data_IF_634958173646
#
_entry.id   IF_634958173646
#
_cell.length_a   1.000
_cell.length_b   1.000
_cell.length_c   1.000
_cell.angle_alpha   90.00
_cell.angle_beta   90.00
_cell.angle_gamma   90.00
#
_symmetry.space_group_name_H-M   'P 1'
#
loop_
_entity.id
_entity.type
_entity.pdbx_description
1 polymer ?
2 non-polymer ?
3 non-polymer ?
4 water ?
#
# COMPACT_ATOMS: atom_id res chain seq x y z
N UNK A 4 -12.78 26.37 -6.97
CA UNK A 4 -11.91 26.21 -5.76
C UNK A 4 -12.48 25.11 -4.87
N UNK A 5 -11.77 23.99 -4.75
CA UNK A 5 -12.01 23.01 -3.66
C UNK A 5 -10.82 22.07 -3.47
N UNK A 6 -10.78 21.47 -2.30
CA UNK A 6 -9.83 20.41 -1.91
C UNK A 6 -10.65 19.17 -1.59
N UNK A 7 -10.20 18.01 -2.04
CA UNK A 7 -10.79 16.71 -1.65
C UNK A 7 -9.73 15.89 -0.95
N UNK A 8 -10.03 15.45 0.26
CA UNK A 8 -9.14 14.61 1.10
C UNK A 8 -9.65 13.17 1.05
N UNK A 9 -8.75 12.23 0.84
CA UNK A 9 -9.04 10.78 0.92
C UNK A 9 -7.98 10.15 1.80
N UNK A 10 -8.26 8.97 2.33
CA UNK A 10 -7.39 8.29 3.32
C UNK A 10 -6.96 6.95 2.75
N UNK A 11 -5.67 6.66 2.84
CA UNK A 11 -5.09 5.35 2.56
C UNK A 11 -4.56 4.79 3.86
N UNK A 12 -4.58 3.48 4.00
CA UNK A 12 -3.85 2.76 5.06
C UNK A 12 -2.86 1.82 4.38
N UNK A 13 -1.57 2.02 4.68
CA UNK A 13 -0.50 1.07 4.37
C UNK A 13 -0.17 0.29 5.64
N UNK A 14 0.21 -0.97 5.49
CA UNK A 14 0.52 -1.81 6.66
C UNK A 14 1.18 -3.07 6.24
N UNK A 15 1.62 -3.83 7.20
CA UNK A 15 2.29 -5.09 6.95
C UNK A 15 2.14 -5.95 8.20
N UNK A 16 2.13 -7.24 7.98
CA UNK A 16 2.21 -8.28 9.03
C UNK A 16 3.44 -9.13 8.76
N UNK A 17 4.11 -9.56 9.80
CA UNK A 17 5.29 -10.45 9.72
C UNK A 17 5.25 -11.41 10.90
N UNK A 18 5.59 -12.67 10.66
CA UNK A 18 5.72 -13.71 11.71
C UNK A 18 6.76 -14.75 11.24
N UNK A 19 7.30 -15.49 12.19
CA UNK A 19 8.24 -16.61 11.91
C UNK A 19 7.55 -17.66 11.03
N UNK A 20 8.28 -18.14 10.04
CA UNK A 20 7.90 -19.28 9.18
C UNK A 20 8.24 -20.56 9.93
N UNK A 21 7.35 -21.55 9.96
CA UNK A 21 7.67 -22.91 10.44
C UNK A 21 7.77 -23.85 9.25
N UNK A 22 8.99 -24.06 8.75
CA UNK A 22 9.34 -25.01 7.66
C UNK A 22 10.67 -25.68 8.04
N UNK A 23 11.24 -26.54 7.15
CA UNK A 23 12.52 -27.16 7.43
C UNK A 23 13.64 -26.16 7.79
N UNK A 24 14.60 -26.59 8.62
CA UNK A 24 15.77 -25.79 9.09
C UNK A 24 16.64 -25.34 7.89
N UNK A 25 16.49 -26.02 6.73
CA UNK A 25 17.37 -25.85 5.52
C UNK A 25 16.67 -24.98 4.46
N UNK A 26 15.44 -24.52 4.72
CA UNK A 26 14.81 -23.40 3.98
C UNK A 26 15.24 -22.11 4.65
N UNK A 27 15.82 -21.18 3.88
CA UNK A 27 16.53 -20.01 4.41
C UNK A 27 15.57 -18.95 4.92
N UNK A 28 14.35 -18.91 4.39
CA UNK A 28 13.34 -17.88 4.70
C UNK A 28 12.82 -18.09 6.12
N UNK A 29 13.09 -17.14 7.01
CA UNK A 29 12.72 -17.22 8.44
C UNK A 29 11.29 -16.70 8.65
N UNK A 30 10.78 -15.85 7.76
CA UNK A 30 9.55 -15.06 8.01
C UNK A 30 8.58 -15.21 6.86
N UNK A 31 7.30 -15.20 7.18
CA UNK A 31 6.21 -14.83 6.26
C UNK A 31 5.84 -13.38 6.52
N UNK A 32 5.61 -12.62 5.48
CA UNK A 32 5.10 -11.24 5.64
C UNK A 32 4.09 -10.91 4.54
N UNK A 33 3.32 -9.89 4.80
CA UNK A 33 2.25 -9.42 3.90
C UNK A 33 2.19 -7.90 4.04
N UNK A 34 2.29 -7.20 2.93
CA UNK A 34 2.22 -5.72 2.89
C UNK A 34 0.98 -5.37 2.09
N UNK A 35 0.30 -4.28 2.45
CA UNK A 35 -0.96 -3.91 1.79
C UNK A 35 -1.11 -2.40 1.70
N UNK A 36 -2.00 -2.00 0.81
CA UNK A 36 -2.67 -0.67 0.79
C UNK A 36 -4.18 -0.93 0.79
N UNK A 37 -4.92 -0.24 1.66
CA UNK A 37 -6.38 -0.35 1.69
C UNK A 37 -6.97 1.01 2.03
N UNK A 38 -8.28 1.13 1.91
CA UNK A 38 -9.05 2.25 2.45
C UNK A 38 -9.48 1.96 3.87
N UNK A 39 -9.96 2.98 4.61
CA UNK A 39 -10.73 2.73 5.83
C UNK A 39 -12.02 1.94 5.52
N UNK A 40 -12.61 1.34 6.55
CA UNK A 40 -13.89 0.59 6.45
C UNK A 40 -14.90 1.45 5.67
N UNK A 41 -15.62 0.85 4.73
CA UNK A 41 -16.81 1.46 4.09
C UNK A 41 -16.38 2.54 3.10
N UNK A 42 -15.09 2.62 2.80
CA UNK A 42 -14.53 3.41 1.67
C UNK A 42 -14.04 2.42 0.61
N UNK A 43 -14.16 2.78 -0.66
CA UNK A 43 -13.74 1.92 -1.79
C UNK A 43 -12.68 2.65 -2.62
N UNK A 44 -11.40 2.53 -2.25
CA UNK A 44 -10.30 3.32 -2.88
C UNK A 44 -10.16 2.90 -4.35
N UNK A 45 -10.76 1.80 -4.76
CA UNK A 45 -10.67 1.32 -6.17
C UNK A 45 -11.24 2.39 -7.11
N UNK A 46 -12.17 3.23 -6.61
CA UNK A 46 -12.80 4.32 -7.40
C UNK A 46 -11.75 5.31 -7.91
N UNK A 47 -10.65 5.53 -7.17
CA UNK A 47 -9.66 6.58 -7.53
C UNK A 47 -8.27 5.97 -7.72
N UNK A 48 -8.06 4.72 -7.32
CA UNK A 48 -6.76 4.01 -7.47
C UNK A 48 -6.79 3.11 -8.72
N UNK A 49 -5.95 3.43 -9.70
CA UNK A 49 -5.70 2.65 -10.92
C UNK A 49 -5.01 1.33 -10.55
N UNK A 50 -3.96 1.40 -9.75
CA UNK A 50 -3.11 0.25 -9.42
C UNK A 50 -2.13 0.65 -8.32
N UNK A 51 -1.64 -0.33 -7.60
CA UNK A 51 -0.55 -0.21 -6.61
C UNK A 51 0.59 -1.10 -7.03
N UNK A 52 1.80 -0.56 -7.06
CA UNK A 52 3.03 -1.28 -7.39
C UNK A 52 3.88 -1.33 -6.15
N UNK A 53 4.20 -2.54 -5.69
CA UNK A 53 5.13 -2.81 -4.60
C UNK A 53 6.49 -3.18 -5.18
N UNK A 54 7.53 -2.41 -4.84
CA UNK A 54 8.91 -2.62 -5.36
C UNK A 54 9.69 -3.40 -4.30
N UNK A 55 9.72 -4.71 -4.43
CA UNK A 55 10.36 -5.62 -3.46
C UNK A 55 11.89 -5.50 -3.62
N UNK A 56 12.64 -5.92 -2.63
CA UNK A 56 14.12 -6.11 -2.73
C UNK A 56 14.47 -6.81 -4.04
N UNK A 57 15.56 -6.38 -4.69
CA UNK A 57 16.08 -6.86 -6.01
C UNK A 57 16.26 -8.38 -6.01
N UNK A 58 16.44 -8.99 -4.84
CA UNK A 58 16.71 -10.44 -4.68
C UNK A 58 15.45 -11.27 -4.92
N UNK A 59 14.26 -10.68 -4.80
CA UNK A 59 12.96 -11.39 -5.04
C UNK A 59 12.79 -11.70 -6.52
N UNK A 60 12.17 -12.85 -6.89
CA UNK A 60 11.73 -13.06 -8.26
C UNK A 60 10.64 -12.01 -8.61
N UNK A 61 10.67 -11.49 -9.85
CA UNK A 61 9.79 -10.40 -10.35
C UNK A 61 9.50 -9.43 -9.21
N UNK A 62 10.46 -8.56 -8.84
CA UNK A 62 10.33 -7.71 -7.65
C UNK A 62 9.34 -6.54 -7.80
N UNK A 63 8.96 -6.23 -9.05
CA UNK A 63 7.91 -5.23 -9.37
C UNK A 63 6.55 -5.94 -9.34
N UNK A 64 5.86 -5.88 -8.20
CA UNK A 64 4.56 -6.54 -7.97
C UNK A 64 3.44 -5.52 -8.16
N UNK A 65 2.57 -5.75 -9.14
CA UNK A 65 1.42 -4.87 -9.51
C UNK A 65 0.13 -5.49 -8.99
N UNK A 66 -0.67 -4.72 -8.28
CA UNK A 66 -2.09 -5.04 -7.98
C UNK A 66 -2.98 -4.03 -8.68
N UNK A 67 -3.68 -4.44 -9.70
CA UNK A 67 -4.52 -3.54 -10.53
C UNK A 67 -5.94 -3.48 -9.94
N UNK A 68 -6.25 -4.29 -8.93
CA UNK A 68 -7.52 -4.17 -8.19
C UNK A 68 -7.34 -4.77 -6.80
N UNK A 69 -8.30 -4.54 -5.88
CA UNK A 69 -8.15 -5.06 -4.53
C UNK A 69 -8.23 -6.58 -4.56
N UNK A 70 -7.56 -7.27 -3.63
CA UNK A 70 -6.73 -6.61 -2.60
C UNK A 70 -5.37 -6.13 -3.14
N UNK A 71 -4.98 -4.91 -2.78
CA UNK A 71 -3.63 -4.35 -3.04
C UNK A 71 -2.69 -4.88 -1.97
N UNK A 72 -2.05 -6.01 -2.23
CA UNK A 72 -1.23 -6.68 -1.22
C UNK A 72 -0.21 -7.61 -1.89
N UNK A 73 0.90 -7.81 -1.20
CA UNK A 73 1.94 -8.83 -1.54
C UNK A 73 2.12 -9.71 -0.33
N UNK A 74 2.06 -11.01 -0.53
CA UNK A 74 2.37 -12.02 0.51
C UNK A 74 3.64 -12.74 0.09
N UNK A 75 4.63 -12.77 0.97
CA UNK A 75 5.96 -13.32 0.65
C UNK A 75 6.55 -14.03 1.86
N UNK A 76 7.61 -14.78 1.62
CA UNK A 76 8.57 -15.23 2.64
C UNK A 76 9.88 -14.49 2.43
N UNK A 77 10.69 -14.33 3.48
CA UNK A 77 11.97 -13.59 3.41
C UNK A 77 12.84 -13.85 4.62
N UNK A 78 14.06 -13.34 4.60
CA UNK A 78 15.02 -13.52 5.71
C UNK A 78 15.46 -12.16 6.28
N UNK A 79 14.90 -11.04 5.80
CA UNK A 79 15.25 -9.68 6.28
C UNK A 79 14.20 -8.66 5.87
N UNK A 80 14.04 -7.62 6.71
CA UNK A 80 13.30 -6.40 6.38
C UNK A 80 14.03 -5.59 5.34
N UNK A 81 13.34 -4.65 4.73
CA UNK A 81 13.91 -3.70 3.72
C UNK A 81 12.95 -2.53 3.57
N UNK A 82 13.41 -1.52 2.86
CA UNK A 82 12.63 -0.33 2.46
C UNK A 82 11.94 -0.63 1.15
N UNK A 83 10.62 -0.54 1.13
CA UNK A 83 9.80 -0.86 -0.03
C UNK A 83 9.18 0.42 -0.57
N UNK A 84 9.62 0.91 -1.75
CA UNK A 84 8.83 1.86 -2.52
C UNK A 84 7.47 1.23 -2.83
N UNK A 85 6.39 1.95 -2.49
CA UNK A 85 5.00 1.60 -2.87
C UNK A 85 4.41 2.77 -3.63
N UNK A 86 4.05 2.53 -4.88
CA UNK A 86 3.46 3.56 -5.76
C UNK A 86 1.97 3.30 -5.85
N UNK A 87 1.18 4.29 -5.51
CA UNK A 87 -0.29 4.28 -5.70
C UNK A 87 -0.59 5.17 -6.90
N UNK A 88 -1.03 4.58 -8.01
CA UNK A 88 -1.38 5.29 -9.26
C UNK A 88 -2.85 5.68 -9.22
N UNK A 89 -3.18 6.87 -9.69
CA UNK A 89 -4.55 7.42 -9.64
C UNK A 89 -5.24 7.24 -10.99
N UNK A 90 -6.57 7.11 -10.99
CA UNK A 90 -7.43 7.26 -12.20
C UNK A 90 -7.67 8.76 -12.47
N UNK A 91 -6.59 9.51 -12.61
CA UNK A 91 -6.57 10.99 -12.78
C UNK A 91 -6.00 11.29 -14.18
N UNK A 92 -6.59 12.19 -14.93
CA UNK A 92 -6.10 12.51 -16.29
C UNK A 92 -5.03 13.63 -16.21
N UNK A 93 -4.90 14.32 -15.06
CA UNK A 93 -3.86 15.38 -14.88
C UNK A 93 -3.01 15.06 -13.64
N UNK A 94 -2.11 15.96 -13.28
CA UNK A 94 -1.19 15.80 -12.12
C UNK A 94 -1.96 16.05 -10.84
N UNK A 95 -1.62 15.36 -9.74
CA UNK A 95 -0.64 14.26 -9.78
C UNK A 95 -1.27 12.93 -10.23
N UNK A 96 -0.47 12.09 -10.88
CA UNK A 96 -0.92 10.82 -11.48
C UNK A 96 -0.71 9.68 -10.50
N UNK A 97 0.15 9.88 -9.51
CA UNK A 97 0.53 8.83 -8.54
C UNK A 97 1.21 9.47 -7.33
N UNK A 98 1.38 8.70 -6.27
CA UNK A 98 2.18 9.08 -5.08
C UNK A 98 3.07 7.88 -4.74
N UNK A 99 4.31 8.13 -4.32
CA UNK A 99 5.26 7.08 -3.88
C UNK A 99 5.46 7.21 -2.39
N UNK A 100 5.29 6.11 -1.70
CA UNK A 100 5.59 5.96 -0.27
C UNK A 100 6.85 5.13 -0.14
N UNK A 101 7.63 5.41 0.88
CA UNK A 101 8.81 4.61 1.26
C UNK A 101 8.45 3.82 2.50
N UNK A 102 8.11 2.54 2.32
CA UNK A 102 7.50 1.72 3.38
C UNK A 102 8.60 0.92 4.08
N UNK A 103 8.62 1.05 5.39
CA UNK A 103 9.54 0.33 6.30
C UNK A 103 8.98 -1.07 6.57
N UNK A 104 9.32 -2.05 5.74
CA UNK A 104 8.97 -3.47 5.97
C UNK A 104 10.01 -4.10 6.87
N UNK A 105 9.79 -4.07 8.17
CA UNK A 105 10.65 -4.69 9.19
C UNK A 105 9.97 -5.98 9.67
N UNK A 106 10.78 -6.97 10.06
CA UNK A 106 10.31 -8.28 10.59
C UNK A 106 10.42 -8.29 12.12
N UNK A 107 9.74 -9.23 12.76
CA UNK A 107 9.88 -9.49 14.23
C UNK A 107 11.11 -10.40 14.43
N UNK A 108 12.17 -9.85 14.99
CA UNK A 108 13.44 -10.58 15.23
C UNK A 108 13.49 -11.00 16.70
N UNK A 109 14.35 -11.98 17.03
CA UNK A 109 14.76 -12.38 18.40
C UNK A 109 13.52 -12.87 19.20
N UNK A 110 12.67 -13.69 18.57
CA UNK A 110 11.48 -14.30 19.20
C UNK A 110 10.48 -13.27 19.71
N UNK A 111 10.41 -12.09 19.10
CA UNK A 111 9.36 -11.07 19.39
C UNK A 111 8.05 -11.50 18.73
N UNK A 112 6.90 -11.12 19.31
CA UNK A 112 5.61 -11.51 18.72
C UNK A 112 5.45 -10.93 17.32
N UNK A 113 4.48 -11.46 16.55
CA UNK A 113 4.25 -11.01 15.18
C UNK A 113 4.13 -9.47 15.07
N UNK A 114 4.54 -8.93 13.92
CA UNK A 114 4.35 -7.50 13.57
C UNK A 114 2.98 -7.34 12.94
N UNK A 115 2.24 -6.34 13.37
CA UNK A 115 0.94 -5.96 12.76
C UNK A 115 0.84 -4.44 12.81
N UNK A 116 1.33 -3.78 11.76
CA UNK A 116 1.55 -2.30 11.71
C UNK A 116 0.64 -1.68 10.66
N UNK A 117 0.17 -0.49 10.97
CA UNK A 117 -0.64 0.33 10.09
C UNK A 117 -0.04 1.73 10.04
N UNK A 118 0.04 2.28 8.87
CA UNK A 118 0.50 3.65 8.60
C UNK A 118 -0.61 4.37 7.84
N UNK A 119 -1.18 5.37 8.45
CA UNK A 119 -2.36 6.09 7.91
C UNK A 119 -1.90 7.33 7.17
N UNK A 120 -2.27 7.44 5.90
CA UNK A 120 -1.87 8.54 5.00
C UNK A 120 -3.13 9.30 4.56
N UNK A 121 -3.12 10.62 4.68
CA UNK A 121 -4.12 11.53 4.09
C UNK A 121 -3.58 12.06 2.76
N UNK A 122 -4.34 11.94 1.69
CA UNK A 122 -4.03 12.57 0.40
C UNK A 122 -4.94 13.78 0.22
N UNK A 123 -4.36 14.93 -0.11
CA UNK A 123 -5.09 16.20 -0.38
C UNK A 123 -4.95 16.54 -1.86
N UNK A 124 -6.07 16.50 -2.58
CA UNK A 124 -6.16 16.86 -4.02
C UNK A 124 -6.74 18.27 -4.12
N UNK A 125 -5.93 19.21 -4.57
CA UNK A 125 -6.34 20.61 -4.80
C UNK A 125 -6.97 20.71 -6.18
N UNK A 126 -8.18 21.25 -6.26
CA UNK A 126 -8.84 21.64 -7.54
C UNK A 126 -8.77 20.47 -8.50
N UNK A 127 -9.20 19.26 -8.11
CA UNK A 127 -9.24 18.14 -9.06
C UNK A 127 -10.25 18.40 -10.16
N UNK A 128 -10.06 17.81 -11.34
CA UNK A 128 -11.04 17.84 -12.45
C UNK A 128 -12.42 17.37 -11.95
N UNK A 129 -13.48 17.77 -12.61
CA UNK A 129 -14.86 17.29 -12.38
C UNK A 129 -14.83 15.78 -12.18
N UNK A 130 -14.26 15.07 -13.15
CA UNK A 130 -14.31 13.61 -13.26
C UNK A 130 -13.61 13.01 -12.04
N UNK A 131 -12.38 13.45 -11.75
CA UNK A 131 -11.54 12.83 -10.72
C UNK A 131 -12.12 13.16 -9.36
N UNK A 132 -12.65 14.37 -9.21
CA UNK A 132 -13.36 14.78 -7.98
C UNK A 132 -14.45 13.73 -7.67
N UNK A 133 -15.19 13.29 -8.68
CA UNK A 133 -16.35 12.39 -8.50
C UNK A 133 -15.84 11.01 -8.03
N UNK A 134 -14.74 10.55 -8.62
CA UNK A 134 -14.05 9.29 -8.22
C UNK A 134 -13.63 9.37 -6.74
N UNK A 135 -12.97 10.47 -6.35
CA UNK A 135 -12.53 10.69 -4.95
C UNK A 135 -13.76 10.63 -4.00
N UNK A 136 -14.85 11.31 -4.34
CA UNK A 136 -16.04 11.39 -3.47
C UNK A 136 -16.70 10.01 -3.41
N UNK A 137 -16.71 9.34 -4.54
CA UNK A 137 -17.25 7.98 -4.75
C UNK A 137 -16.49 6.99 -3.85
N UNK A 138 -15.18 7.24 -3.64
CA UNK A 138 -14.29 6.41 -2.79
C UNK A 138 -14.49 6.72 -1.30
N UNK A 139 -15.29 7.75 -0.98
CA UNK A 139 -15.52 8.23 0.41
C UNK A 139 -14.65 9.44 0.77
N UNK A 140 -14.13 10.14 -0.25
CA UNK A 140 -13.40 11.42 -0.09
C UNK A 140 -14.28 12.54 0.46
N UNK A 141 -13.67 13.49 1.15
CA UNK A 141 -14.31 14.65 1.84
C UNK A 141 -13.89 15.94 1.11
N UNK A 142 -14.85 16.81 0.78
CA UNK A 142 -14.59 18.14 0.17
C UNK A 142 -14.31 19.15 1.27
N UNK A 143 -13.61 20.21 0.93
CA UNK A 143 -13.37 21.40 1.79
C UNK A 143 -13.35 22.65 0.91
N UNK A 144 -13.97 23.75 1.40
CA UNK A 144 -13.90 25.12 0.81
C UNK A 144 -12.95 25.98 1.64
X LIG B 1 17.77 -9.01 1.18
X LIG B 1 16.98 -10.09 0.81
X LIG B 1 8.80 -16.56 -2.76
X LIG B 1 15.66 -10.18 1.26
X LIG B 1 15.14 -9.16 2.05
X LIG B 1 15.93 -8.08 2.42
X LIG B 1 14.83 -11.40 0.96
X LIG B 1 14.27 -12.99 -0.90
X LIG B 1 14.75 -13.45 -2.15
X LIG B 1 14.03 -14.41 -2.87
X LIG B 1 12.85 -14.90 -2.32
X LIG B 1 10.99 -15.97 -1.80
X LIG B 1 9.90 -17.00 -1.89
X LIG B 1 9.16 -16.75 -4.19
X LIG B 1 8.05 -16.28 -5.12
X LIG B 1 6.74 -16.98 -4.80
X LIG B 1 6.41 -16.87 -3.33
X LIG B 1 7.58 -17.33 -2.48
X LIG B 1 12.37 -14.47 -1.09
X LIG B 1 13.08 -13.50 -0.36
X LIG B 1 14.09 -11.87 1.81
X LIG B 1 17.24 -8.02 1.98
X LIG B 1 18.24 -6.67 2.45
X LIG B 1 15.01 -11.94 -0.28
X LIG B 1 11.18 -15.15 -0.79
X LIG B 1 11.96 -15.87 -2.75
X LIG C 1 -10.98 6.49 0.75
X LIG C 1 -9.69 6.81 0.27
X LIG C 1 -11.67 7.67 1.30
X LIG C 1 -10.95 8.29 2.34
X LIG D 1 0.91 -13.03 6.37
X LIG D 1 1.84 -13.97 5.87
X LIG D 1 0.98 -12.89 7.84
X LIG D 1 2.30 -12.84 8.32
X LIG E 1 1.26 -3.22 -16.04
X LIG E 1 1.87 -4.30 -15.36
X LIG E 1 1.92 -1.95 -15.76
X LIG E 1 2.11 -1.74 -14.37
X LIG F 1 3.17 12.32 -12.02
X LIG F 1 2.17 13.32 -11.93
X LIG F 1 3.73 11.91 -10.70
X LIG F 1 2.80 12.05 -9.63
X LIG G 1 7.84 8.75 2.77
X LIG G 1 7.10 7.64 2.35
X LIG G 1 8.02 8.80 4.26
X LIG G 1 8.67 7.64 4.78
X LIG H 1 -18.73 14.97 0.86
X LIG H 1 -19.42 15.08 -0.35
X LIG H 1 -17.65 15.95 0.97
X LIG H 1 -17.58 16.59 2.24
X LIG I 1 12.92 -21.37 8.55
X LIG I 1 14.12 -21.95 8.97
X LIG I 1 11.76 -22.25 8.77
X LIG I 1 11.34 -22.88 7.60
#
# INVERSE_FOLDING_TARGET
MDNQCTVQVRLELGHRAQLRKKPTTEGFTHDWMVFVRGPEQCDIQHFVEKVVFWLHDSFPKPRRVCKEPPYKVEESGYAGFIMPIEVHFKNKEEPRKVCFTYDLFLNLEGNPPVNHLRCEKLTFNNPTTEFRYKLLRAGGVMVMPEGAHHHHHH
M7Z C1 C2 N2 C3 C4 C5 C6 C7 C8 C9 C10 C11 C12 C13 C14 C15 C16 C17 C18 C19 O C CL N N3 N1
EDO C1 O1 C2 O2
EDO C1 O1 C2 O2
EDO C1 O1 C2 O2
EDO C1 O1 C2 O2
EDO C1 O1 C2 O2
EDO C1 O1 C2 O2
EDO C1 O1 C2 O2
#
